data_IF_755642831875
#
_entry.id   IF_755642831875
#
_cell.length_a   1.000
_cell.length_b   1.000
_cell.length_c   1.000
_cell.angle_alpha   90.00
_cell.angle_beta   90.00
_cell.angle_gamma   90.00
#
_symmetry.space_group_name_H-M   'P 1'
#
loop_
_entity.id
_entity.type
_entity.pdbx_description
1 polymer ?
#
# COMPACT_ATOMS: atom_id res chain seq x y z
N UNK A 1 10.37 -32.52 9.58
CA UNK A 1 11.70 -32.14 10.58
C UNK A 1 11.49 -32.66 11.86
N UNK A 2 10.66 -32.92 12.43
CA UNK A 2 10.66 -33.60 13.56
C UNK A 2 11.19 -34.86 14.04
N UNK A 3 11.79 -35.79 12.47
CA UNK A 3 12.89 -36.69 12.92
C UNK A 3 13.89 -36.90 13.74
N UNK A 4 14.35 -35.27 13.92
CA UNK A 4 16.23 -34.72 14.61
C UNK A 4 15.62 -33.97 15.92
N UNK A 5 14.26 -33.90 16.31
CA UNK A 5 14.41 -33.14 17.50
C UNK A 5 14.56 -34.50 18.61
N UNK A 6 15.35 -33.90 20.25
CA UNK A 6 15.49 -34.02 21.01
C UNK A 6 14.02 -34.48 21.40
N UNK A 7 14.27 -35.93 22.08
CA UNK A 7 13.07 -36.62 22.83
C UNK A 7 12.03 -35.66 23.98
N UNK A 8 13.31 -34.65 24.62
CA UNK A 8 12.06 -33.73 25.64
C UNK A 8 11.12 -32.83 24.91
N UNK A 9 11.96 -32.10 23.96
CA UNK A 9 11.06 -31.24 23.39
C UNK A 9 10.11 -31.54 22.32
N UNK A 10 10.04 -32.83 21.79
CA UNK A 10 9.16 -33.85 21.43
C UNK A 10 8.04 -34.04 21.65
N UNK A 11 8.21 -34.32 22.94
CA UNK A 11 7.47 -34.43 24.58
C UNK A 11 6.63 -33.46 24.64
N UNK A 12 7.38 -31.97 25.14
CA UNK A 12 6.81 -30.88 25.26
C UNK A 12 6.54 -30.21 24.08
N UNK A 13 6.34 -30.53 22.70
CA UNK A 13 5.31 -30.10 22.01
C UNK A 13 3.86 -31.02 21.38
N UNK A 14 4.08 -32.11 21.61
CA UNK A 14 2.89 -32.89 21.99
C UNK A 14 1.70 -32.77 23.01
N UNK A 15 2.62 -32.74 23.67
CA UNK A 15 1.71 -31.64 25.24
C UNK A 15 1.20 -30.53 24.53
N UNK A 16 2.01 -29.56 23.65
CA UNK A 16 1.39 -28.68 23.38
C UNK A 16 0.12 -28.71 22.61
N UNK A 17 0.37 -29.34 21.45
CA UNK A 17 -0.49 -29.74 20.44
C UNK A 17 -1.94 -30.44 21.15
N UNK A 18 -1.57 -31.00 21.97
CA UNK A 18 -2.92 -31.87 23.16
C UNK A 18 -4.06 -31.03 23.47
N UNK A 19 -3.81 -29.25 23.70
CA UNK A 19 -4.57 -28.50 23.70
C UNK A 19 -5.80 -28.02 23.03
N UNK A 20 -6.95 -27.52 23.33
CA UNK A 20 -7.79 -26.94 22.82
C UNK A 20 -6.54 -25.28 21.81
N UNK A 21 -7.50 -25.11 20.71
CA UNK A 21 -6.71 -24.69 19.39
C UNK A 21 -6.14 -23.08 19.84
N UNK A 22 -7.08 -22.51 20.56
CA UNK A 22 -6.69 -21.52 21.28
C UNK A 22 -5.22 -21.25 21.87
N UNK A 23 -5.46 -22.44 22.82
CA UNK A 23 -4.06 -22.40 23.46
C UNK A 23 -3.23 -22.67 22.75
N UNK A 24 -2.65 -23.75 21.59
CA UNK A 24 -1.97 -24.48 20.62
C UNK A 24 -1.37 -22.79 20.03
N UNK A 25 -2.51 -22.26 19.88
CA UNK A 25 -1.79 -20.82 18.67
C UNK A 25 -1.01 -20.31 19.63
N UNK A 26 -1.77 -19.65 21.11
CA UNK A 26 -0.82 -18.97 22.16
C UNK A 26 0.47 -19.36 22.25
N UNK A 27 0.71 -20.88 22.24
CA UNK A 27 2.21 -21.28 22.95
C UNK A 27 2.72 -21.89 21.73
N UNK A 28 2.34 -21.73 20.34
CA UNK A 28 2.95 -22.24 19.26
C UNK A 28 3.73 -20.14 19.10
N UNK A 29 2.54 -19.22 18.82
CA UNK A 29 3.28 -18.17 18.52
C UNK A 29 4.43 -17.98 19.43
N UNK A 30 4.70 -18.71 20.73
CA UNK A 30 5.71 -17.52 21.23
C UNK A 30 6.99 -19.28 21.59
N UNK A 31 7.02 -19.87 20.27
CA UNK A 31 8.13 -20.41 20.01
C UNK A 31 8.89 -20.12 18.99
N UNK A 32 10.38 -20.36 18.92
CA UNK A 32 10.88 -20.05 17.83
C UNK A 32 10.88 -20.69 16.77
N UNK A 33 11.07 -20.37 15.69
CA UNK A 33 10.70 -20.60 14.10
C UNK A 33 10.65 -21.78 13.77
N UNK A 34 11.99 -22.64 14.24
CA UNK A 34 11.92 -24.01 13.66
C UNK A 34 11.15 -24.86 14.85
N UNK A 35 11.07 -24.70 15.97
CA UNK A 35 10.16 -25.31 16.72
C UNK A 35 8.46 -24.91 16.69
N UNK A 36 8.20 -23.59 16.06
CA UNK A 36 6.58 -23.74 15.61
C UNK A 36 6.32 -24.45 14.63
N UNK A 37 7.27 -24.57 13.62
CA UNK A 37 6.70 -25.23 12.16
C UNK A 37 6.71 -26.58 12.72
N UNK A 38 7.33 -27.21 13.34
CA UNK A 38 7.43 -28.51 13.89
C UNK A 38 5.95 -28.90 14.41
N UNK A 39 6.02 -27.99 15.54
CA UNK A 39 4.84 -28.27 16.53
C UNK A 39 3.54 -27.82 15.13
N UNK A 40 3.28 -27.16 14.41
CA UNK A 40 2.57 -27.30 13.34
C UNK A 40 2.28 -28.61 12.28
N UNK A 41 3.67 -28.45 12.38
CA UNK A 41 3.20 -30.37 11.26
C UNK A 41 2.54 -31.14 12.54
N UNK A 42 2.98 -31.34 13.52
CA UNK A 42 2.46 -32.42 14.65
C UNK A 42 1.04 -32.00 14.59
N UNK A 43 0.66 -31.18 14.73
CA UNK A 43 -0.51 -30.76 14.89
C UNK A 43 -1.58 -31.14 13.68
N UNK A 44 -1.24 -30.96 12.33
CA UNK A 44 -1.62 -31.50 11.29
C UNK A 44 -2.07 -32.97 11.04
N UNK A 45 -0.60 -33.55 12.03
CA UNK A 45 -0.98 -35.07 11.39
C UNK A 45 -1.79 -35.56 12.60
N UNK A 46 -1.90 -34.86 14.27
CA UNK A 46 -2.90 -35.14 14.77
C UNK A 46 -4.06 -35.16 14.53
N UNK A 47 -4.41 -33.94 13.94
CA UNK A 47 -6.03 -33.21 13.36
C UNK A 47 -6.50 -34.44 12.19
N UNK A 48 -5.58 -34.85 11.51
CA UNK A 48 -5.76 -35.93 10.40
C UNK A 48 -5.91 -37.28 10.64
N UNK A 49 -5.51 -37.70 11.85
CA UNK A 49 -5.19 -38.94 12.76
C UNK A 49 -7.06 -38.85 14.00
N UNK A 50 -7.37 -37.67 14.00
CA UNK A 50 -8.38 -37.65 14.92
C UNK A 50 -8.94 -36.54 14.50
N UNK A 51 -10.15 -36.18 13.31
CA UNK A 51 -11.12 -35.04 12.84
C UNK A 51 -12.18 -34.25 13.60
N UNK A 52 -12.36 -35.59 14.15
CA UNK A 52 -13.64 -35.07 15.90
C UNK A 52 -13.27 -34.01 16.56
N UNK A 53 -12.10 -33.72 16.65
CA UNK A 53 -11.44 -32.93 18.04
C UNK A 53 -12.25 -31.57 17.40
N UNK A 54 -12.18 -31.56 16.28
CA UNK A 54 -12.72 -30.11 16.03
C UNK A 54 -14.41 -30.15 16.25
N UNK A 55 -14.79 -30.49 16.75
CA UNK A 55 -16.58 -30.63 16.88
C UNK A 55 -16.63 -29.64 17.89
N UNK A 56 -16.12 -29.07 19.04
CA UNK A 56 -16.10 -28.34 19.76
C UNK A 56 -14.99 -27.18 19.89
N UNK A 57 -14.12 -26.96 18.88
CA UNK A 57 -13.07 -26.06 18.65
C UNK A 57 -13.76 -24.46 17.55
N UNK A 58 -13.85 -23.70 18.43
CA UNK A 58 -14.18 -22.11 17.65
C UNK A 58 -13.66 -21.65 16.23
N UNK A 59 -14.58 -21.16 14.99
CA UNK A 59 -13.62 -20.90 14.20
C UNK A 59 -11.95 -19.83 13.56
N UNK A 60 -12.22 -19.17 14.76
CA UNK A 60 -11.26 -18.06 15.12
C UNK A 60 -10.02 -18.18 15.33
N UNK A 61 -10.11 -19.34 16.57
CA UNK A 61 -8.85 -20.30 16.87
C UNK A 61 -8.27 -21.22 15.39
N UNK A 62 -9.05 -22.01 14.55
CA UNK A 62 -8.60 -22.76 13.42
C UNK A 62 -7.97 -21.02 12.38
N UNK A 63 -8.76 -20.33 12.31
CA UNK A 63 -8.10 -18.68 11.42
C UNK A 63 -7.01 -18.66 12.08
N UNK A 64 -6.78 -18.63 12.94
CA UNK A 64 -5.60 -17.88 13.86
C UNK A 64 -4.44 -18.88 13.92
N UNK A 65 -4.37 -20.45 13.60
CA UNK A 65 -3.84 -21.26 13.09
C UNK A 65 -2.98 -21.02 11.72
N UNK A 66 -4.03 -21.06 10.81
CA UNK A 66 -3.48 -20.74 9.97
C UNK A 66 -2.69 -19.21 9.34
N UNK A 67 -3.03 -18.33 9.65
CA UNK A 67 -2.57 -17.08 9.84
C UNK A 67 -1.04 -17.54 10.25
N UNK A 68 -1.22 -18.12 11.34
CA UNK A 68 0.02 -18.38 12.17
C UNK A 68 1.16 -19.28 11.08
N UNK A 69 0.79 -20.36 10.22
CA UNK A 69 1.42 -20.86 9.33
C UNK A 69 1.54 -20.32 8.19
N UNK A 70 0.70 -19.63 7.70
CA UNK A 70 1.22 -18.22 6.81
C UNK A 70 2.36 -17.20 6.98
N UNK A 71 2.19 -16.67 7.98
CA UNK A 71 3.26 -15.89 8.39
C UNK A 71 4.92 -16.65 8.79
N UNK A 72 4.79 -17.79 9.18
CA UNK A 72 6.13 -18.89 9.37
C UNK A 72 6.52 -18.84 7.92
N UNK A 73 5.84 -18.69 6.79
CA UNK A 73 5.79 -19.22 5.15
C UNK A 73 6.12 -20.59 5.23
N UNK A 74 4.78 -21.15 5.73
CA UNK A 74 5.01 -22.79 5.35
C UNK A 74 3.69 -23.20 4.84
N UNK A 75 3.64 -22.71 3.21
CA UNK A 75 2.70 -22.61 2.04
C UNK A 75 2.26 -24.23 2.37
N UNK A 76 2.31 -25.46 2.61
CA UNK A 76 2.60 -26.84 2.50
C UNK A 76 1.54 -26.74 3.80
N UNK A 77 1.69 -26.24 4.83
CA UNK A 77 1.27 -26.61 6.25
C UNK A 77 -0.38 -26.27 6.22
N UNK A 78 0.37 -24.49 5.58
CA UNK A 78 -0.90 -23.95 5.65
C UNK A 78 -1.83 -24.04 4.52
N UNK A 79 -1.76 -25.17 3.81
CA UNK A 79 -2.62 -25.51 2.48
C UNK A 79 -3.27 -27.01 3.51
N UNK A 80 -2.43 -27.31 4.23
CA UNK A 80 -3.47 -28.78 4.75
C UNK A 80 -3.92 -28.10 6.42
N UNK A 81 -3.48 -27.44 6.37
CA UNK A 81 -4.87 -26.66 7.90
C UNK A 81 -5.92 -26.18 7.65
N UNK A 82 -5.97 -25.51 6.11
CA UNK A 82 -7.37 -24.71 5.07
C UNK A 82 -7.87 -25.64 5.01
N UNK A 83 -7.65 -26.72 4.60
CA UNK A 83 -8.28 -27.93 4.07
C UNK A 83 -8.85 -28.52 5.00
N UNK A 84 -8.13 -28.73 6.07
CA UNK A 84 -8.99 -29.49 7.56
C UNK A 84 -9.75 -28.60 8.26
N UNK A 85 -9.86 -27.29 8.37
CA UNK A 85 -10.46 -26.55 8.94
C UNK A 85 -12.10 -26.52 8.37
N UNK A 86 -11.14 -26.06 6.87
CA UNK A 86 -12.70 -25.67 5.96
C UNK A 86 -13.57 -26.97 5.95
N UNK A 87 -12.95 -28.11 6.02
CA UNK A 87 -14.08 -29.73 6.20
C UNK A 87 -14.69 -29.36 7.50
N UNK A 88 -13.83 -28.94 8.02
CA UNK A 88 -15.13 -29.33 9.60
C UNK A 88 -16.08 -27.93 9.81
N UNK A 89 -15.28 -26.84 9.17
CA UNK A 89 -16.47 -25.27 9.10
C UNK A 89 -16.77 -24.88 7.81
N UNK A 90 -17.30 -25.78 7.06
CA UNK A 90 -17.88 -25.11 5.92
C UNK A 90 -18.04 -23.81 5.39
N UNK A 91 -18.86 -23.59 6.18
CA UNK A 91 -19.76 -22.05 6.69
C UNK A 91 -18.76 -21.12 6.77
N UNK A 92 -17.81 -21.20 7.53
CA UNK A 92 -16.76 -20.02 7.81
C UNK A 92 -16.44 -19.44 6.62
N UNK A 93 -17.23 -17.77 6.57
CA UNK A 93 -16.71 -16.50 6.02
C UNK A 93 -14.98 -16.37 6.24
N UNK A 94 -14.47 -16.40 6.99
CA UNK A 94 -13.19 -16.39 6.81
C UNK A 94 -12.29 -17.25 6.86
N UNK A 95 -12.21 -18.15 6.43
CA UNK A 95 -11.62 -19.53 6.37
C UNK A 95 -11.97 -19.94 5.31
N UNK A 96 -12.47 -19.55 4.35
CA UNK A 96 -13.38 -19.16 2.83
C UNK A 96 -12.71 -18.68 1.97
N UNK A 97 -12.53 -17.26 2.83
CA UNK A 97 -11.81 -16.18 2.31
C UNK A 97 -10.32 -16.12 2.21
N UNK A 98 -9.67 -16.85 3.35
CA UNK A 98 -8.31 -17.08 2.97
C UNK A 98 -8.19 -18.35 2.32
N UNK A 99 -8.67 -18.98 1.99
CA UNK A 99 -8.05 -20.09 1.01
C UNK A 99 -8.12 -19.58 -0.57
N UNK A 100 -9.33 -18.74 -0.34
CA UNK A 100 -9.46 -17.77 -1.86
C UNK A 100 -8.14 -17.29 -2.37
N UNK A 101 -7.52 -16.38 -1.24
CA UNK A 101 -6.21 -15.89 -0.76
C UNK A 101 -5.41 -16.42 -1.13
N UNK A 102 -4.64 -17.51 -0.47
CA UNK A 102 -4.13 -18.88 -0.80
C UNK A 102 -3.96 -19.08 -1.99
N UNK A 103 -5.28 -19.31 -2.45
CA UNK A 103 -5.19 -19.91 -4.17
C UNK A 103 -4.57 -18.80 -5.13
N UNK A 104 -4.82 -17.61 -5.02
CA UNK A 104 -4.12 -16.62 -5.75
C UNK A 104 -2.72 -16.09 -5.57
N UNK A 105 -2.63 -16.10 -4.29
CA UNK A 105 -1.56 -15.46 -3.69
C UNK A 105 -0.03 -16.76 -3.72
N UNK A 106 -0.49 -17.77 -2.97
CA UNK A 106 1.01 -18.60 -2.53
C UNK A 106 1.06 -19.52 -3.51
N UNK A 107 -0.21 -20.49 -3.78
CA UNK A 107 -0.12 -21.86 -4.74
C UNK A 107 -0.53 -21.28 -6.43
N UNK A 108 -1.07 -20.51 -6.70
CA UNK A 108 -1.55 -20.16 -8.17
C UNK A 108 -2.47 -20.95 -8.58
N UNK A 109 -3.64 -21.18 -7.84
CA UNK A 109 -4.61 -22.17 -8.56
C UNK A 109 -5.66 -21.44 -9.20
N UNK A 110 -5.68 -21.39 -10.09
CA UNK A 110 -7.06 -19.97 -11.13
C UNK A 110 -8.31 -21.29 -10.83
N UNK A 111 -8.49 -22.52 -10.91
CA UNK A 111 -9.51 -23.33 -10.94
C UNK A 111 -9.98 -23.59 -9.70
N UNK A 112 -9.03 -23.51 -8.64
CA UNK A 112 -9.06 -23.86 -7.19
C UNK A 112 -9.92 -22.19 -6.71
N UNK A 113 -9.22 -21.00 -7.61
CA UNK A 113 -10.01 -19.61 -6.96
C UNK A 113 -11.22 -19.85 -7.97
N UNK A 114 -11.93 -19.89 -8.70
CA UNK A 114 -13.16 -20.18 -9.06
C UNK A 114 -13.85 -20.77 -8.32
N UNK A 115 -13.76 -22.15 -8.04
CA UNK A 115 -14.49 -22.89 -6.95
C UNK A 115 -14.82 -21.98 -5.90
N UNK A 116 -13.53 -21.87 -5.37
CA UNK A 116 -13.91 -20.86 -3.95
C UNK A 116 -14.23 -19.75 -3.88
N UNK A 117 -14.41 -18.69 -4.94
CA UNK A 117 -15.26 -17.49 -5.11
C UNK A 117 -16.69 -18.38 -5.22
N UNK A 118 -16.80 -19.40 -6.19
CA UNK A 118 -18.37 -19.88 -6.38
C UNK A 118 -18.80 -20.37 -4.52
N UNK A 119 -18.10 -21.12 -4.18
CA UNK A 119 -18.86 -21.36 -2.64
C UNK A 119 -19.09 -20.31 -1.64
N UNK A 120 -18.25 -19.12 -1.74
CA UNK A 120 -18.09 -17.94 -0.96
C UNK A 120 -19.35 -17.36 -1.67
N UNK A 121 -20.25 -17.33 -2.14
CA UNK A 121 -21.40 -17.06 -3.05
C UNK A 121 -22.44 -17.89 -2.97
N UNK A 122 -22.60 -19.29 -2.44
CA UNK A 122 -23.28 -20.03 -2.21
C UNK A 122 -24.40 -20.15 -1.17
N UNK A 123 -25.12 -19.25 -0.89
CA UNK A 123 -26.30 -19.13 0.03
C UNK A 123 -26.84 -20.27 0.57
N UNK A 124 -26.54 -21.24 0.22
CA UNK A 124 -26.34 -22.53 1.02
C UNK A 124 -25.67 -23.69 1.59
N UNK A 125 -24.49 -22.28 1.54
CA UNK A 125 -23.02 -22.94 2.17
C UNK A 125 -22.70 -22.12 2.85
N UNK A 126 -22.76 -20.65 2.62
CA UNK A 126 -22.09 -19.45 3.38
C UNK A 126 -23.49 -18.97 3.66
N UNK A 127 -23.96 -18.06 4.77
CA UNK A 127 -24.58 -17.41 5.33
C UNK A 127 -24.45 -16.19 5.39
N UNK A 128 -25.66 -14.90 3.99
CA UNK A 128 -25.23 -14.00 3.51
C UNK A 128 -25.13 -12.83 4.37
N UNK A 129 -26.04 -12.66 5.59
CA UNK A 129 -25.30 -11.66 6.65
C UNK A 129 -24.04 -11.78 7.77
N UNK A 130 -23.40 -13.20 6.94
CA UNK A 130 -22.01 -13.26 7.39
C UNK A 130 -20.92 -12.90 6.61
N UNK A 131 -21.51 -13.35 5.25
CA UNK A 131 -20.46 -12.60 4.18
C UNK A 131 -20.21 -11.46 4.20
N UNK A 132 -21.36 -11.02 4.52
CA UNK A 132 -21.82 -9.31 3.75
C UNK A 132 -20.70 -8.66 5.39
N UNK A 133 -21.36 -8.73 6.44
CA UNK A 133 -20.69 -8.13 7.47
C UNK A 133 -18.91 -8.43 7.78
N UNK A 134 -17.83 -9.42 6.85
CA UNK A 134 -16.79 -9.71 6.82
C UNK A 134 -16.05 -9.23 5.94
N UNK A 135 -15.04 -8.13 6.46
CA UNK A 135 -14.01 -7.60 5.64
C UNK A 135 -13.31 -8.25 4.60
N UNK A 136 -12.73 -9.96 5.01
CA UNK A 136 -12.28 -10.28 4.12
C UNK A 136 -12.75 -11.01 3.02
N UNK A 137 -14.17 -10.72 2.95
CA UNK A 137 -14.75 -11.47 1.63
C UNK A 137 -14.81 -10.09 0.67
N UNK A 138 -14.95 -9.18 1.60
CA UNK A 138 -14.56 -8.08 0.13
C UNK A 138 -13.52 -7.82 -0.41
N UNK A 139 -12.76 -7.74 0.14
CA UNK A 139 -11.11 -7.67 -0.21
C UNK A 139 -10.21 -8.58 -1.12
N UNK A 140 -10.46 -9.84 -0.54
CA UNK A 140 -10.02 -11.01 -1.30
C UNK A 140 -10.79 -11.14 -2.37
N UNK A 141 -12.40 -10.76 -2.04
CA UNK A 141 -13.10 -10.83 -3.79
C UNK A 141 -12.39 -10.06 -4.44
N UNK A 142 -12.35 -9.02 -4.51
CA UNK A 142 -11.83 -7.71 -4.66
C UNK A 142 -10.55 -8.06 -5.42
N UNK A 143 -9.31 -8.57 -4.97
CA UNK A 143 -8.46 -8.84 -5.46
C UNK A 143 -8.44 -10.20 -6.03
N UNK A 144 -9.35 -11.44 -5.91
CA UNK A 144 -9.98 -12.35 -7.13
C UNK A 144 -9.90 -11.48 -8.46
N UNK A 145 -10.76 -10.20 -8.49
CA UNK A 145 -11.34 -9.98 -9.34
C UNK A 145 -10.54 -9.14 -10.53
N UNK A 146 -9.41 -8.73 -9.36
CA UNK A 146 -8.29 -7.77 -9.61
C UNK A 146 -6.67 -8.40 -10.62
N UNK A 147 -6.53 -9.11 -9.53
CA UNK A 147 -5.21 -9.77 -9.73
C UNK A 147 -5.41 -11.33 -11.05
N UNK A 148 -6.77 -11.83 -10.69
CA UNK A 148 -6.78 -13.16 -11.34
C UNK A 148 -8.27 -13.08 -12.83
N UNK A 149 -9.07 -12.25 -12.28
CA UNK A 149 -10.23 -12.13 -13.58
C UNK A 149 -9.70 -11.25 -14.42
N UNK A 150 -8.40 -10.35 -14.15
CA UNK A 150 -8.43 -8.62 -14.94
C UNK A 150 -9.39 -7.84 -14.36
N UNK A 151 -10.52 -8.37 -13.53
CA UNK A 151 -11.78 -7.45 -13.81
C UNK A 151 -12.05 -6.43 -12.83
N UNK A 152 -11.16 -5.11 -13.53
CA UNK A 152 -10.91 -3.80 -12.50
C UNK A 152 -12.14 -3.27 -11.58
N UNK A 153 -13.29 -3.31 -12.72
CA UNK A 153 -14.99 -2.75 -12.25
C UNK A 153 -15.61 -3.84 -11.50
N UNK A 154 -15.36 -4.55 -11.49
CA UNK A 154 -15.98 -5.67 -10.23
C UNK A 154 -15.22 -5.91 -9.21
N UNK A 155 -13.74 -5.48 -9.25
CA UNK A 155 -13.21 -5.22 -7.80
C UNK A 155 -13.61 -4.21 -7.50
N UNK A 156 -13.64 -2.79 -8.20
CA UNK A 156 -13.84 -1.54 -7.57
C UNK A 156 -15.47 -1.98 -6.81
N UNK A 157 -16.31 -2.60 -7.35
CA UNK A 157 -17.62 -2.24 -7.23
C UNK A 157 -17.67 -3.36 -5.47
N UNK A 158 -16.98 -4.23 -5.54
CA UNK A 158 -16.87 -5.09 -4.36
C UNK A 158 -16.02 -4.16 -3.26
N UNK A 159 -14.85 -3.81 -3.55
CA UNK A 159 -14.33 -2.65 -2.61
C UNK A 159 -15.62 -1.59 -1.71
N UNK A 160 -16.66 -1.04 -2.94
CA UNK A 160 -17.55 0.20 -2.28
C UNK A 160 -18.39 -0.73 -1.75
N UNK A 161 -19.45 -1.18 -1.87
CA UNK A 161 -19.88 -2.71 -1.39
C UNK A 161 -19.42 -2.71 0.04
N UNK A 162 -17.93 -3.31 -0.06
CA UNK A 162 -17.74 -3.33 1.48
C UNK A 162 -17.27 -2.74 2.25
N UNK A 163 -17.21 -1.02 2.11
CA UNK A 163 -17.39 -0.09 2.39
C UNK A 163 -18.60 0.30 3.31
N UNK A 164 -19.33 0.07 2.71
CA UNK A 164 -21.04 0.07 3.00
C UNK A 164 -21.37 -0.82 3.95
N UNK A 165 -20.98 -1.88 3.90
CA UNK A 165 -21.97 -3.14 4.55
C UNK A 165 -20.78 -3.58 5.88
N UNK A 166 -19.69 -3.16 5.51
CA UNK A 166 -18.76 -3.74 6.63
C UNK A 166 -18.83 -2.89 8.00
N UNK A 167 -18.62 -3.20 9.70
CA UNK A 167 -18.49 -1.99 10.39
C UNK A 167 -17.79 -1.29 10.49
N UNK A 168 -18.14 0.07 11.10
CA UNK A 168 -16.86 0.83 11.44
C UNK A 168 -15.05 0.01 12.12
N UNK A 169 -14.82 -0.36 12.24
CA UNK A 169 -13.86 -0.89 13.22
C UNK A 169 -13.11 -1.91 11.89
N UNK A 170 -13.56 -2.50 11.00
CA UNK A 170 -13.39 -3.08 9.88
C UNK A 170 -12.78 -2.42 8.71
N UNK A 171 -13.78 -0.97 8.25
CA UNK A 171 -13.81 0.05 7.41
C UNK A 171 -11.91 0.21 7.14
N UNK A 172 -11.20 0.19 7.62
CA UNK A 172 -9.68 0.31 7.87
C UNK A 172 -9.12 -0.86 7.44
N UNK A 173 -9.21 -2.14 7.67
CA UNK A 173 -8.93 -3.24 6.90
C UNK A 173 -8.85 -3.21 5.54
N UNK A 174 -10.46 -2.96 4.76
CA UNK A 174 -10.76 -2.64 3.66
C UNK A 174 -9.53 -1.64 2.88
N UNK A 175 -9.90 -0.25 3.26
CA UNK A 175 -8.88 0.69 3.07
C UNK A 175 -7.55 0.47 3.20
N UNK A 176 -6.67 0.00 4.10
CA UNK A 176 -5.83 -0.53 3.79
C UNK A 176 -4.92 -1.51 2.32
N UNK A 177 -6.14 -2.15 1.82
CA UNK A 177 -6.13 -3.06 1.08
C UNK A 177 -6.44 -2.67 -0.57
N UNK A 178 -6.51 -0.79 -0.13
CA UNK A 178 -7.16 -0.17 -1.77
C UNK A 178 -5.82 0.06 -2.76
N UNK A 179 -4.71 -0.06 -1.60
CA UNK A 179 -3.34 -0.20 -3.10
C UNK A 179 -3.25 -1.68 -4.02
N UNK A 180 -3.33 -2.47 -2.57
CA UNK A 180 -3.30 -3.71 -3.30
C UNK A 180 -3.78 -4.14 -4.49
N UNK A 181 -5.71 -3.43 -4.76
CA UNK A 181 -6.65 -3.65 -5.27
C UNK A 181 -6.40 -2.96 -6.89
N UNK A 182 -6.19 -1.66 -6.34
CA UNK A 182 -6.18 -0.65 -7.12
C UNK A 182 -4.98 0.07 -7.77
N UNK A 183 -3.70 -0.22 -7.24
CA UNK A 183 -2.39 0.85 -7.53
C UNK A 183 -2.16 -0.75 -8.41
N UNK A 184 -1.44 -1.76 -7.66
CA UNK A 184 -0.87 -2.69 -7.84
C UNK A 184 -1.22 -3.71 -8.90
N UNK A 185 -3.02 -4.08 -9.31
CA UNK A 185 -3.14 -4.86 -9.92
C UNK A 185 -3.98 -4.07 -11.32
N UNK A 186 -4.31 -2.74 -10.96
CA UNK A 186 -5.16 -2.22 -12.33
C UNK A 186 -3.86 -1.11 -13.29
N UNK A 187 -3.09 -0.51 -12.42
CA UNK A 187 -2.22 0.00 -12.79
C UNK A 187 -2.65 1.46 -13.32
N UNK A 188 -3.58 1.52 -11.73
CA UNK A 188 -5.07 2.70 -12.17
C UNK A 188 -5.31 2.79 -13.49
N UNK A 189 -5.04 1.86 -14.88
CA UNK A 189 -5.42 2.74 -16.05
C UNK A 189 -7.46 3.09 -15.99
N UNK A 190 -8.01 2.44 -15.18
CA UNK A 190 -9.40 2.00 -14.77
C UNK A 190 -9.81 2.46 -13.85
N UNK A 191 -8.63 3.12 -12.96
CA UNK A 191 -9.83 4.02 -11.63
C UNK A 191 -10.61 4.77 -11.60
N UNK A 192 -12.03 4.92 -11.70
CA UNK A 192 -12.70 6.36 -11.33
C UNK A 192 -12.57 6.81 -10.23
N UNK A 193 -11.41 7.93 -10.71
CA UNK A 193 -10.72 8.82 -10.08
C UNK A 193 -11.89 9.51 -8.84
N UNK A 194 -13.07 9.58 -8.99
CA UNK A 194 -14.08 10.29 -8.43
C UNK A 194 -14.14 9.20 -7.67
N UNK A 195 -14.91 8.29 -7.62
CA UNK A 195 -15.21 7.20 -6.74
C UNK A 195 -14.59 6.89 -5.75
N UNK A 196 -13.12 6.65 -6.18
CA UNK A 196 -12.05 6.33 -5.26
C UNK A 196 -11.75 7.51 -4.47
N UNK A 197 -11.84 8.73 -4.88
CA UNK A 197 -11.35 9.52 -4.08
C UNK A 197 -12.78 10.09 -2.82
N UNK A 198 -13.65 9.91 -3.02
CA UNK A 198 -14.43 9.76 -2.79
C UNK A 198 -14.99 8.92 -1.17
N UNK A 199 -14.34 7.66 -1.56
CA UNK A 199 -14.36 6.34 -0.51
C UNK A 199 -13.46 6.84 0.38
N UNK A 200 -12.11 7.19 -0.13
CA UNK A 200 -10.78 7.15 0.80
C UNK A 200 -11.12 9.06 1.36
N UNK A 201 -12.03 9.70 1.18
CA UNK A 201 -12.16 11.20 2.30
C UNK A 201 -12.93 10.56 3.09
N UNK A 202 -13.93 9.45 2.58
CA UNK A 202 -14.76 8.70 3.95
C UNK A 202 -13.85 8.28 4.65
N UNK A 203 -13.21 7.65 4.14
CA UNK A 203 -12.37 6.25 5.03
C UNK A 203 -11.27 6.99 6.18
N UNK A 204 -11.21 8.22 5.61
CA UNK A 204 -10.04 9.28 6.08
C UNK A 204 -10.68 10.16 7.26
N UNK A 205 -12.33 10.42 7.09
CA UNK A 205 -12.91 11.39 7.99
C UNK A 205 -13.72 10.20 8.84
N UNK A 206 -13.47 9.19 8.95
CA UNK A 206 -13.54 7.75 10.03
C UNK A 206 -12.32 7.86 10.90
N UNK A 207 -11.47 8.21 10.52
CA UNK A 207 -10.22 8.37 11.53
C UNK A 207 -9.30 7.20 11.09
N UNK A 208 -9.00 6.94 9.30
CA UNK A 208 -8.17 6.00 8.98
C UNK A 208 -6.40 6.85 9.49
N UNK A 209 -5.75 6.64 9.94
CA UNK A 209 -3.73 6.79 10.29
C UNK A 209 -3.40 6.43 9.27
N UNK A 210 -3.77 5.43 8.09
CA UNK A 210 -3.00 5.20 7.00
C UNK A 210 -3.48 5.78 5.86
N UNK A 211 -4.34 6.59 6.02
CA UNK A 211 -4.82 7.64 4.67
C UNK A 211 -4.29 8.59 3.78
N UNK A 212 -3.02 9.28 5.02
CA UNK A 212 -2.27 10.17 4.11
C UNK A 212 -1.33 9.71 2.94
N UNK A 213 -0.90 8.47 3.55
CA UNK A 213 0.14 7.62 2.74
C UNK A 213 -0.48 6.87 1.53
N UNK A 214 -1.83 6.69 1.58
CA UNK A 214 -2.52 6.78 0.11
C UNK A 214 -3.17 7.62 -0.42
N UNK A 215 -3.13 8.86 0.03
CA UNK A 215 -3.58 9.59 -0.46
C UNK A 215 -2.37 10.48 -1.52
N UNK A 216 -1.31 10.57 -0.78
CA UNK A 216 0.67 10.52 -1.53
C UNK A 216 0.79 10.23 -2.71
N UNK A 217 0.35 8.56 -2.68
CA UNK A 217 0.56 7.58 -3.61
C UNK A 217 -0.57 7.73 -4.59
N UNK A 218 -1.51 8.20 -4.73
CA UNK A 218 -2.55 8.44 -5.86
C UNK A 218 -2.43 9.70 -6.55
N UNK A 219 -1.75 10.92 -5.80
CA UNK A 219 -1.31 11.70 -6.39
C UNK A 219 -0.10 11.81 -7.33
N UNK A 220 1.11 10.67 -6.97
CA UNK A 220 1.98 10.00 -7.55
C UNK A 220 1.62 9.72 -8.52
N UNK A 221 0.73 8.52 -8.40
CA UNK A 221 0.42 7.90 -9.77
C UNK A 221 0.14 8.57 -10.69
N UNK A 222 -0.92 9.60 -10.60
CA UNK A 222 -1.96 10.99 -11.50
C UNK A 222 -0.69 11.79 -12.00
N UNK A 223 -0.11 11.99 -11.19
CA UNK A 223 1.44 12.32 -12.00
C UNK A 223 1.90 11.80 -12.92
N UNK A 224 2.47 10.74 -12.67
CA UNK A 224 3.19 9.80 -13.09
C UNK A 224 2.47 9.69 -14.86
N UNK A 225 1.18 9.36 -14.92
CA UNK A 225 0.35 9.05 -15.93
C UNK A 225 -0.06 10.64 -16.85
N UNK A 226 0.11 11.47 -16.06
CA UNK A 226 0.20 13.26 -16.88
C UNK A 226 1.38 12.79 -17.67
N UNK A 227 2.74 12.42 -17.12
CA UNK A 227 3.93 12.42 -17.89
C UNK A 227 3.99 11.57 -18.54
N UNK A 228 3.53 10.18 -18.74
CA UNK A 228 3.62 9.29 -19.53
C UNK A 228 3.03 9.76 -20.82
N UNK A 229 4.26 9.62 -22.23
CA UNK A 229 4.37 9.56 -23.42
C UNK A 229 3.22 8.64 -23.70
N UNK A 230 1.73 9.42 -24.07
CA UNK A 230 1.50 7.87 -25.12
C UNK A 230 2.10 7.60 -26.38
N UNK A 231 2.02 6.11 -26.53
CA UNK A 231 2.86 5.65 -27.80
C UNK A 231 1.80 5.79 -29.23
N UNK A 232 1.30 6.43 -29.63
CA UNK A 232 1.38 6.88 -30.88
C UNK A 232 2.38 7.91 -31.90
N UNK A 233 2.78 6.74 -32.47
CA UNK A 233 3.68 6.85 -33.11
C UNK A 233 3.57 8.37 -33.88
N UNK A 234 4.27 9.04 -33.95
CA UNK A 234 4.65 10.77 -34.67
C UNK A 234 5.93 11.27 -33.96
N UNK A 235 7.18 10.66 -34.39
CA UNK A 235 8.50 11.41 -33.92
C UNK A 235 8.23 13.06 -34.29
N UNK A 236 8.81 14.25 -33.53
CA UNK A 236 8.68 15.09 -33.63
C UNK A 236 7.53 15.97 -34.05
N UNK A 237 6.98 16.32 -32.82
CA UNK A 237 6.03 17.37 -32.39
C UNK A 237 5.63 17.00 -30.79
N UNK A 238 6.40 18.08 -29.95
CA UNK A 238 5.66 18.28 -28.53
C UNK A 238 4.62 18.57 -28.32
N UNK A 239 3.12 17.83 -28.84
CA UNK A 239 2.44 18.08 -28.49
C UNK A 239 2.06 19.24 -27.66
N UNK A 240 0.56 20.79 -27.94
CA UNK A 240 0.37 21.15 -26.75
C UNK A 240 0.19 20.21 -25.42
N UNK A 241 0.11 20.62 -24.30
CA UNK A 241 0.19 19.58 -22.91
C UNK A 241 -1.63 19.32 -23.34
N UNK A 242 -1.99 18.41 -23.38
CA UNK A 242 -3.07 17.36 -23.59
C UNK A 242 -3.94 17.84 -21.91
N UNK A 243 -5.34 18.67 -22.74
CA UNK A 243 -6.08 19.12 -21.57
C UNK A 243 -6.12 18.02 -20.52
N UNK A 244 -6.43 16.65 -20.85
CA UNK A 244 -6.75 15.64 -19.86
C UNK A 244 -5.07 15.41 -18.84
N UNK A 245 -3.70 15.79 -19.39
CA UNK A 245 -2.54 15.72 -18.61
C UNK A 245 -2.95 16.85 -17.60
N UNK A 246 -3.52 17.95 -17.80
CA UNK A 246 -3.69 19.16 -16.92
C UNK A 246 -4.54 18.62 -15.56
N UNK A 247 -6.07 18.13 -16.31
CA UNK A 247 -6.75 17.54 -15.67
C UNK A 247 -6.62 16.61 -14.45
N UNK A 248 -5.71 15.47 -15.03
CA UNK A 248 -4.15 14.52 -14.20
C UNK A 248 -4.15 14.80 -12.95
N UNK A 249 -2.65 16.25 -13.19
CA UNK A 249 -2.16 16.71 -12.59
C UNK A 249 -3.47 17.70 -11.24
N UNK A 250 -4.15 18.66 -11.79
CA UNK A 250 -5.11 19.08 -10.73
C UNK A 250 -5.67 18.28 -9.73
N UNK A 251 -6.27 17.19 -10.45
CA UNK A 251 -6.82 15.67 -9.45
C UNK A 251 -5.52 15.22 -8.69
N UNK A 252 -4.16 15.46 -9.45
CA UNK A 252 -3.50 14.87 -7.94
C UNK A 252 -2.73 16.06 -7.11
N UNK A 253 -3.14 17.31 -7.64
CA UNK A 253 -3.05 18.08 -6.24
C UNK A 253 -4.09 18.01 -5.45
N UNK A 254 -5.26 18.13 -5.92
CA UNK A 254 -6.49 17.70 -4.68
C UNK A 254 -6.31 16.77 -3.64
N UNK A 255 -5.11 15.59 -4.37
CA UNK A 255 -4.84 14.13 -3.59
C UNK A 255 -3.78 14.49 -2.42
N UNK A 256 -3.01 15.57 -2.85
CA UNK A 256 -2.05 16.41 -1.84
C UNK A 256 -2.60 17.08 -0.76
N UNK A 257 -3.93 17.75 -0.74
CA UNK A 257 -4.28 18.63 0.09
C UNK A 257 -5.02 17.26 0.90
N UNK A 258 -5.73 16.50 0.62
CA UNK A 258 -6.73 15.41 1.24
C UNK A 258 -4.94 14.78 1.94
N UNK A 259 -4.06 14.52 1.74
CA UNK A 259 -2.97 13.59 2.28
C UNK A 259 -2.18 14.69 3.60
N UNK A 260 -2.34 15.98 3.25
CA UNK A 260 -1.58 16.83 4.17
C UNK A 260 -2.91 17.26 5.17
N UNK A 261 -4.03 17.64 5.34
CA UNK A 261 -4.72 17.39 6.09
C UNK A 261 -5.12 16.25 6.91
N UNK A 262 -4.81 15.22 6.27
CA UNK A 262 -4.34 14.19 7.39
C UNK A 262 -3.70 13.72 8.36
N UNK A 263 -2.05 14.11 7.55
CA UNK A 263 -1.04 13.79 8.67
C UNK A 263 -1.51 14.64 10.32
N UNK A 264 -1.50 16.36 10.33
CA UNK A 264 -1.51 17.33 10.63
C UNK A 264 -2.69 17.99 10.46
N UNK A 265 -3.22 18.56 11.86
CA UNK A 265 -4.31 19.43 11.48
C UNK A 265 -3.50 20.96 11.72
N UNK A 266 -2.16 20.95 11.11
CA UNK A 266 -1.60 22.47 10.57
C UNK A 266 -1.30 22.31 9.22
N UNK A 267 -2.47 22.86 8.00
CA UNK A 267 -1.80 23.00 6.90
C UNK A 267 -0.31 24.00 6.45
N UNK A 268 0.19 23.70 7.21
CA UNK A 268 1.75 24.19 6.74
C UNK A 268 3.14 23.35 7.38
N UNK A 269 2.42 22.29 7.72
CA UNK A 269 3.20 21.26 8.39
C UNK A 269 4.14 20.18 7.10
N UNK A 270 5.62 20.74 7.12
CA UNK A 270 6.53 19.90 6.21
C UNK A 270 6.51 18.30 6.06
N UNK A 271 5.96 17.92 5.09
CA UNK A 271 5.98 16.62 4.88
C UNK A 271 6.87 16.07 3.59
N UNK A 272 7.97 16.50 3.80
CA UNK A 272 9.05 16.45 2.34
C UNK A 272 8.39 15.38 1.07
N UNK A 273 7.71 14.71 1.69
CA UNK A 273 7.35 13.52 0.27
C UNK A 273 6.18 14.80 -0.37
N UNK A 274 5.52 15.07 0.49
CA UNK A 274 4.30 16.18 -0.30
C UNK A 274 4.44 16.96 -0.58
N UNK A 275 5.42 17.92 0.00
CA UNK A 275 5.89 19.06 -0.49
C UNK A 275 6.95 19.19 -1.93
N UNK A 276 7.81 17.66 -2.13
CA UNK A 276 8.41 17.50 -3.14
C UNK A 276 7.36 16.99 -4.42
N UNK A 277 6.37 16.57 -4.01
CA UNK A 277 5.08 15.80 -5.15
C UNK A 277 4.43 17.13 -5.27
N UNK A 278 3.75 18.02 -4.49
CA UNK A 278 3.47 19.33 -5.33
C UNK A 278 4.23 20.29 -5.96
N UNK A 279 5.16 20.31 -6.00
CA UNK A 279 6.52 20.78 -6.93
C UNK A 279 6.58 20.67 -8.19
N UNK A 280 6.77 19.06 -7.83
CA UNK A 280 7.15 18.56 -9.25
C UNK A 280 5.33 18.52 -9.96
N UNK A 281 4.52 18.21 -9.32
CA UNK A 281 2.70 18.97 -9.70
C UNK A 281 2.89 19.94 -10.65
N UNK A 282 3.27 21.31 -9.49
CA UNK A 282 3.12 22.76 -9.77
C UNK A 282 3.95 23.12 -11.18
N UNK A 283 5.21 22.26 -10.94
CA UNK A 283 6.07 22.36 -12.39
C UNK A 283 5.32 22.13 -13.82
N UNK A 284 4.93 20.81 -13.46
CA UNK A 284 4.17 20.26 -14.64
C UNK A 284 2.96 20.51 -15.04
N UNK A 285 2.24 21.58 -14.51
CA UNK A 285 1.28 22.87 -14.72
C UNK A 285 1.61 23.66 -15.10
N UNK A 286 2.97 24.16 -15.03
CA UNK A 286 3.24 25.68 -15.66
C UNK A 286 3.04 26.88 -14.82
N UNK A 287 2.94 26.02 -13.45
CA UNK A 287 2.34 27.50 -12.05
C UNK A 287 3.33 27.62 -11.68
N UNK A 288 4.44 28.37 -12.07
CA UNK A 288 6.33 28.33 -11.83
C UNK A 288 6.03 29.07 -10.48
N UNK A 289 4.56 30.25 -10.45
CA UNK A 289 5.15 31.28 -9.18
C UNK A 289 4.72 30.25 -7.81
N UNK A 290 3.63 29.25 -7.66
CA UNK A 290 3.30 28.50 -7.18
C UNK A 290 4.23 27.59 -7.00
N UNK A 291 4.96 27.23 -7.71
CA UNK A 291 6.11 26.36 -7.07
C UNK A 291 7.42 26.98 -6.64
N UNK A 292 7.30 27.91 -7.37
CA UNK A 292 8.47 28.84 -6.08
C UNK A 292 8.20 28.77 -4.40
N UNK A 293 7.41 29.57 -4.36
CA UNK A 293 6.37 29.53 -2.96
C UNK A 293 7.08 28.47 -2.38
N UNK A 294 6.51 27.00 -2.69
CA UNK A 294 6.87 25.70 -2.14
C UNK A 294 8.09 25.58 -2.00
N UNK A 295 8.90 25.76 -2.93
CA UNK A 295 10.40 25.45 -2.87
C UNK A 295 10.96 26.24 -1.67
N UNK A 296 10.62 27.70 -1.70
CA UNK A 296 11.16 28.59 -0.36
C UNK A 296 10.69 28.24 0.60
N UNK A 297 9.38 28.22 0.98
CA UNK A 297 9.24 27.49 2.09
C UNK A 297 9.71 26.00 2.60
N UNK A 298 10.08 25.29 1.71
CA UNK A 298 10.56 24.07 1.99
C UNK A 298 11.96 24.35 2.38
N UNK A 299 12.83 25.43 1.24
CA UNK A 299 14.29 25.84 1.85
C UNK A 299 14.04 26.46 3.38
N UNK A 300 13.21 27.10 3.90
CA UNK A 300 13.40 27.42 5.13
C UNK A 300 12.60 26.32 6.12
N UNK A 301 11.94 25.79 5.86
CA UNK A 301 11.49 25.06 6.93
C UNK A 301 12.81 23.50 7.21
N UNK A 302 13.35 23.18 6.04
CA UNK A 302 14.20 21.74 6.15
C UNK A 302 15.46 22.71 5.16
N UNK A 303 16.34 23.41 5.68
CA UNK A 303 17.66 23.93 4.79
C UNK A 303 18.57 22.83 4.74
N UNK A 304 18.81 21.80 5.38
CA UNK A 304 19.89 20.52 5.65
C UNK A 304 19.45 20.06 4.19
N UNK A 305 18.25 19.22 4.35
CA UNK A 305 17.56 18.59 3.09
C UNK A 305 17.72 19.24 2.12
N UNK A 306 17.11 20.29 1.90
CA UNK A 306 17.23 21.18 0.73
C UNK A 306 18.17 21.73 0.16
N UNK A 307 19.27 21.88 1.15
CA UNK A 307 20.69 21.82 0.61
C UNK A 307 21.27 20.44 -0.62
N UNK A 308 20.95 19.25 0.19
CA UNK A 308 21.65 18.40 -0.47
C UNK A 308 20.55 17.44 -1.35
N UNK A 309 19.75 18.47 -1.93
CA UNK A 309 18.89 18.01 -3.26
C UNK A 309 19.22 18.72 -4.29
N UNK A 310 20.13 18.33 -5.23
CA UNK A 310 20.39 18.84 -6.32
C UNK A 310 19.21 18.95 -7.33
N UNK A 311 18.14 18.15 -7.48
CA UNK A 311 17.01 17.97 -8.19
C UNK A 311 16.59 19.26 -8.00
N UNK A 312 16.02 20.21 -6.39
CA UNK A 312 15.16 20.72 -6.39
C UNK A 312 15.76 22.14 -6.00
N UNK A 313 17.02 22.10 -6.25
CA UNK A 313 17.55 23.21 -7.00
C UNK A 313 17.97 23.65 -8.13
N UNK A 314 18.08 22.53 -9.04
CA UNK A 314 17.90 22.56 -10.26
C UNK A 314 15.98 23.01 -11.23
N UNK A 315 15.01 22.79 -10.23
CA UNK A 315 13.78 22.88 -10.50
C UNK A 315 13.74 24.27 -10.25
N UNK A 316 14.23 24.77 -8.81
CA UNK A 316 14.06 26.14 -8.29
C UNK A 316 14.96 27.53 -9.50
N UNK A 317 15.67 26.89 -10.00
CA UNK A 317 16.51 28.13 -11.05
C UNK A 317 15.70 27.96 -12.80
N UNK A 318 15.11 26.55 -12.63
CA UNK A 318 13.75 26.53 -13.77
C UNK A 318 13.16 27.53 -13.64
N UNK A 319 12.33 27.01 -12.71
CA UNK A 319 10.78 27.64 -11.96
C UNK A 319 11.29 29.50 -12.05
N UNK A 320 12.19 30.13 -11.64
CA UNK A 320 12.71 31.58 -11.16
C UNK A 320 13.17 32.01 -12.79
N UNK A 321 13.33 30.97 -13.75
CA UNK A 321 13.65 31.34 -15.23
C UNK A 321 12.58 31.76 -15.87
N UNK A 322 11.57 30.97 -15.87
CA UNK A 322 9.91 30.59 -16.38
C UNK A 322 8.91 31.56 -15.68
N UNK A 323 9.38 31.97 -14.42
CA UNK A 323 8.40 33.23 -13.60
C UNK A 323 8.90 34.52 -14.08
N UNK A 324 10.28 34.72 -15.01
CA UNK A 324 10.76 35.95 -15.15
C UNK A 324 11.64 36.33 -14.24
N UNK A 325 11.79 35.92 -13.32
CA UNK A 325 12.72 36.09 -12.17
C UNK A 325 13.86 35.42 -11.88
N UNK A 326 14.65 35.48 -13.15
CA UNK A 326 15.82 34.63 -13.12
C UNK A 326 17.41 34.04 -11.60
N UNK A 327 17.44 35.75 -10.75
CA UNK A 327 18.01 35.57 -10.21
C UNK A 327 17.23 35.51 -8.40
N UNK A 328 15.73 35.30 -8.60
CA UNK A 328 15.11 35.07 -7.22
C UNK A 328 15.74 33.61 -6.65
N UNK A 329 16.00 32.71 -7.48
CA UNK A 329 17.01 31.25 -6.96
C UNK A 329 17.84 32.06 -5.57
N UNK A 330 18.87 32.53 -5.93
CA UNK A 330 20.15 32.85 -5.54
C UNK A 330 19.47 33.53 -3.95
N UNK A 331 18.76 34.58 -3.87
CA UNK A 331 18.67 35.14 -2.80
C UNK A 331 17.36 33.65 -1.92
N UNK A 332 16.83 32.82 -2.37
CA UNK A 332 15.79 31.76 -1.52
C UNK A 332 16.73 31.01 -1.11
N UNK A 333 18.24 30.30 -1.69
CA UNK A 333 19.11 29.61 -1.35
C UNK A 333 20.37 30.39 -0.19
N UNK A 334 19.81 31.77 -0.27
CA UNK A 334 21.16 32.31 0.27
C UNK A 334 22.54 32.69 -0.21
N UNK A 335 22.84 32.17 -1.74
CA UNK A 335 23.66 32.42 -2.47
C UNK A 335 24.09 33.66 -2.82
N UNK A 336 24.60 34.64 -1.67
CA UNK A 336 24.59 36.56 -2.13
C UNK A 336 25.21 36.31 -3.84
N UNK A 337 24.75 37.09 -4.47
CA UNK A 337 25.03 37.73 -5.59
C UNK A 337 27.17 38.40 -5.36
N UNK A 338 27.18 38.75 -4.03
CA UNK A 338 28.52 39.49 -3.93
C UNK A 338 29.79 38.26 -3.76
N UNK A 339 29.15 36.87 -3.16
CA UNK A 339 30.21 35.75 -3.18
C UNK A 339 30.76 35.45 -4.54
N UNK A 340 29.92 35.54 -5.47
CA UNK A 340 30.46 35.40 -7.15
C UNK A 340 31.58 36.97 -7.17
N UNK A 341 31.31 38.21 -6.75
CA UNK A 341 32.02 39.16 -7.07
C UNK A 341 33.27 39.05 -5.96
N UNK A 342 33.12 38.33 -4.89
CA UNK A 342 34.10 38.44 -3.89
C UNK A 342 34.86 37.24 -4.50
N UNK A 343 34.72 35.71 -4.98
CA UNK A 343 35.60 35.12 -6.22
C UNK A 343 36.39 35.63 -7.20
N UNK A 344 35.09 36.40 -7.56
CA UNK A 344 35.92 37.08 -9.20
C UNK A 344 37.08 38.23 -8.90
N UNK A 345 37.08 38.60 -7.84
CA UNK A 345 37.72 40.09 -7.33
C UNK A 345 39.00 39.00 -6.72
N UNK A 346 38.83 38.39 -6.03
CA UNK A 346 39.93 37.44 -5.18
C UNK A 346 40.50 36.43 -6.52
N UNK A 347 39.91 35.81 -8.07
CA UNK A 347 40.59 35.40 -9.04
C UNK A 347 41.43 36.52 -9.84
N UNK A 348 40.70 37.96 -9.47
CA UNK A 348 41.54 38.48 -10.26
C UNK A 348 43.09 39.33 -9.39
N UNK A 349 42.55 39.40 -8.14
CA UNK A 349 43.85 39.52 -7.22
C UNK A 349 45.26 38.57 -7.04
N UNK A 350 44.67 37.03 -7.71
CA UNK A 350 45.57 36.04 -7.78
C UNK A 350 46.32 36.30 -9.16
N UNK A 351 45.91 36.61 -10.08
CA UNK A 351 46.39 36.76 -11.17
C UNK A 351 47.23 37.94 -11.25
N UNK A 352 47.45 38.97 -10.45
CA UNK A 352 47.75 40.19 -10.26
C UNK A 352 49.42 39.82 -9.84
N UNK A 353 49.42 38.76 -8.69
CA UNK A 353 50.64 38.56 -7.61
C UNK A 353 51.30 37.39 -8.56
N UNK A 354 51.39 37.02 -10.05
CA UNK A 354 51.98 35.88 -10.44
C UNK A 354 52.50 36.80 -11.57
N UNK A 355 52.11 38.35 -11.87
CA UNK A 355 52.88 38.86 -12.91
C UNK A 355 54.29 40.08 -12.01
N UNK A 356 54.17 40.19 -11.00
CA UNK A 356 55.67 40.48 -10.45
C UNK A 356 56.19 39.92 -10.68
#
# INVERSE_FOLDING_TARGET
MKENLPPELLSQLEAIISLPLMDVHRRVERLPYQLAEAALEMLVEALRDNPQRLEHEDPNSMHNLVMHASKIQHSDIEEQLLGIFIGACPSDVDLQADLLQFYYGNRWDLAGCERQWQILNDDEIVNPAEREANWRYWVFGALYHARVKHDIATAQELMRQGLEAVPGRHKSDILRNFENVFIDFAAGSLLNHEAVLDALKEGVAAGWSGGYTLALKLATLLQQRALTPKDTGSEKNIEPKNEKSIDLLRKALDWLSVAESLFTNNPNHPITEIYRARINILMGLEDYRAAIDYMDAFYNHDPEEARRDPSLKAQLILACRRAGEPDLWKKIIGESPEEENIIRQAAQEQDHDTAE
#
